data_IF_569912276079
#
_entry.id   IF_569912276079
#
_cell.length_a   1.000
_cell.length_b   1.000
_cell.length_c   1.000
_cell.angle_alpha   90.00
_cell.angle_beta   90.00
_cell.angle_gamma   90.00
#
_symmetry.space_group_name_H-M   'P 1'
#
loop_
_entity.id
_entity.type
_entity.pdbx_description
1 polymer ?
#
# COMPACT_ATOMS: atom_id res chain seq x y z
N UNK A 1 80.74 4.64 22.49
CA UNK A 1 79.47 4.45 22.31
C UNK A 1 78.91 5.22 21.39
N UNK A 2 78.66 4.80 20.02
CA UNK A 2 78.55 5.05 18.94
C UNK A 2 76.74 5.00 19.18
N UNK A 3 76.46 6.67 19.25
CA UNK A 3 74.64 6.58 19.15
C UNK A 3 74.15 6.20 17.34
N UNK A 4 73.81 4.86 17.55
CA UNK A 4 73.28 4.94 15.83
C UNK A 4 71.99 6.18 15.55
N UNK A 5 71.98 6.54 14.90
CA UNK A 5 71.11 7.71 14.64
C UNK A 5 70.00 7.30 13.74
N UNK A 6 68.93 6.59 14.49
CA UNK A 6 68.03 5.72 13.83
C UNK A 6 66.74 7.00 12.99
N UNK A 7 66.75 7.13 11.69
CA UNK A 7 66.02 7.92 10.93
C UNK A 7 64.90 7.06 10.37
N UNK A 8 64.50 6.30 11.89
CA UNK A 8 62.92 5.79 12.09
C UNK A 8 61.49 6.75 11.50
N UNK A 9 62.02 6.72 9.86
CA UNK A 9 60.61 6.85 9.10
C UNK A 9 59.76 7.89 9.46
N UNK A 10 59.91 9.22 9.84
CA UNK A 10 58.37 10.20 9.69
C UNK A 10 58.08 10.01 8.62
N UNK A 11 58.00 9.52 7.47
CA UNK A 11 57.41 8.90 6.65
C UNK A 11 56.36 8.41 6.52
N UNK A 12 56.41 7.13 7.30
CA UNK A 12 55.62 5.99 7.74
C UNK A 12 54.13 6.85 8.76
N UNK A 13 54.66 7.57 9.52
CA UNK A 13 53.54 8.20 10.54
C UNK A 13 52.73 9.30 9.36
N UNK A 14 53.27 9.93 8.77
CA UNK A 14 52.51 10.62 7.87
C UNK A 14 51.71 9.62 6.75
N UNK A 15 51.83 8.66 6.63
CA UNK A 15 51.10 7.53 5.50
C UNK A 15 50.20 7.02 6.81
N UNK A 16 50.42 6.69 7.87
CA UNK A 16 49.51 5.94 8.85
C UNK A 16 48.37 7.07 9.31
N UNK A 17 49.07 8.34 8.86
CA UNK A 17 48.35 9.61 9.48
C UNK A 17 47.06 9.63 7.97
N UNK A 18 47.49 9.97 7.15
CA UNK A 18 46.22 10.05 5.61
C UNK A 18 45.63 9.01 5.64
N UNK A 19 45.87 7.40 5.85
CA UNK A 19 45.35 6.10 5.48
C UNK A 19 44.35 6.28 6.68
N UNK A 20 44.31 6.58 7.97
CA UNK A 20 43.58 7.01 8.99
C UNK A 20 42.00 7.87 8.30
N UNK A 21 42.70 9.20 8.12
CA UNK A 21 42.18 10.10 7.69
C UNK A 21 41.48 9.44 6.57
N UNK A 22 41.84 9.14 5.58
CA UNK A 22 40.88 8.55 4.31
C UNK A 22 39.68 7.49 4.74
N UNK A 23 40.25 6.71 5.99
CA UNK A 23 39.00 5.50 6.73
C UNK A 23 38.27 6.54 7.55
N UNK A 24 38.99 7.19 7.60
CA UNK A 24 36.91 8.66 8.83
C UNK A 24 36.12 8.88 7.53
N UNK A 25 37.04 9.78 6.53
CA UNK A 25 35.93 10.36 5.72
C UNK A 25 35.07 9.26 5.20
N UNK A 26 35.23 7.60 4.75
CA UNK A 26 34.35 7.04 4.45
C UNK A 26 33.40 6.38 5.29
N UNK A 27 33.87 6.12 6.46
CA UNK A 27 32.60 6.14 7.69
C UNK A 27 31.94 7.34 8.15
N UNK A 28 32.66 8.63 7.34
CA UNK A 28 31.07 10.01 7.83
C UNK A 28 30.15 9.79 6.82
N UNK A 29 30.60 9.21 5.51
CA UNK A 29 30.06 9.56 3.86
C UNK A 29 28.90 8.46 4.02
N UNK A 30 29.44 7.26 4.44
CA UNK A 30 28.21 6.24 4.62
C UNK A 30 27.19 6.06 5.83
N UNK A 31 27.41 6.99 6.69
CA UNK A 31 26.49 7.25 7.50
C UNK A 31 25.54 8.26 7.61
N UNK A 32 25.99 9.04 7.07
CA UNK A 32 25.10 10.40 6.28
C UNK A 32 24.05 10.02 5.51
N UNK A 33 24.22 8.78 4.48
CA UNK A 33 23.40 8.57 3.38
C UNK A 33 22.62 7.44 4.23
N UNK A 34 23.29 6.51 4.52
CA UNK A 34 22.31 5.66 5.52
C UNK A 34 21.41 6.64 6.43
N UNK A 35 21.96 7.45 7.17
CA UNK A 35 20.67 8.02 8.13
C UNK A 35 19.86 8.86 7.36
N UNK A 36 20.10 9.49 6.40
CA UNK A 36 18.80 9.90 5.63
C UNK A 36 18.02 8.92 4.89
N UNK A 37 18.35 7.56 4.33
CA UNK A 37 17.76 6.37 3.73
C UNK A 37 16.17 6.30 5.08
N UNK A 38 17.16 5.46 6.21
CA UNK A 38 16.63 5.49 7.39
C UNK A 38 15.63 6.36 7.31
N UNK A 39 15.89 7.94 7.86
CA UNK A 39 14.74 8.98 7.99
C UNK A 39 13.29 8.91 6.94
N UNK A 40 14.32 8.51 5.80
CA UNK A 40 13.05 9.03 4.62
C UNK A 40 12.14 7.53 4.81
N UNK A 41 12.37 6.48 4.66
CA UNK A 41 11.72 5.15 4.92
C UNK A 41 11.03 5.18 6.01
N UNK A 42 11.12 6.04 7.50
CA UNK A 42 10.20 5.85 8.48
C UNK A 42 9.35 7.02 8.32
N UNK A 43 9.47 8.01 7.61
CA UNK A 43 8.46 8.82 7.08
C UNK A 43 7.41 8.49 6.10
N UNK A 44 7.89 8.13 5.27
CA UNK A 44 6.93 7.25 4.60
C UNK A 44 6.44 6.09 5.31
N UNK A 45 7.08 5.39 6.06
CA UNK A 45 5.88 4.34 6.95
C UNK A 45 4.40 5.14 8.05
N UNK A 46 5.16 6.18 8.54
CA UNK A 46 4.10 6.99 9.08
C UNK A 46 3.48 7.46 8.33
N UNK A 47 3.52 7.98 7.24
CA UNK A 47 2.39 8.57 6.18
C UNK A 47 1.36 7.59 5.78
N UNK A 48 1.82 6.29 5.19
CA UNK A 48 1.37 5.44 4.84
C UNK A 48 0.37 4.58 6.03
N UNK A 49 0.64 4.45 6.92
CA UNK A 49 -0.18 3.23 8.21
C UNK A 49 -1.04 4.72 8.80
N UNK A 50 -0.71 6.06 8.50
CA UNK A 50 -1.51 6.99 9.06
C UNK A 50 -2.56 6.88 7.94
N UNK A 51 -2.80 6.98 6.90
CA UNK A 51 -3.64 7.06 5.44
C UNK A 51 -4.60 5.85 5.47
N UNK A 52 -3.93 4.61 5.96
CA UNK A 52 -4.81 3.41 6.05
C UNK A 52 -5.55 3.41 7.10
N UNK A 53 -4.99 4.04 8.33
CA UNK A 53 -5.85 3.88 9.88
C UNK A 53 -7.09 4.95 9.43
N UNK A 54 -6.82 6.03 8.75
CA UNK A 54 -8.13 7.29 8.27
C UNK A 54 -8.91 5.95 7.58
N UNK A 55 -8.38 5.58 6.43
CA UNK A 55 -9.05 4.86 5.48
C UNK A 55 -10.38 4.35 6.16
N UNK A 56 -9.07 2.85 6.93
CA UNK A 56 -10.30 1.59 7.59
C UNK A 56 -11.04 2.52 8.17
N UNK A 57 -11.00 3.25 9.14
CA UNK A 57 -12.04 3.33 10.14
C UNK A 57 -13.25 4.66 9.47
N UNK A 58 -12.90 5.29 8.32
CA UNK A 58 -13.92 5.82 7.70
C UNK A 58 -14.76 4.47 6.75
N UNK A 59 -14.21 3.50 6.71
CA UNK A 59 -14.81 2.16 5.91
C UNK A 59 -15.45 1.91 6.99
N UNK A 60 -15.25 1.60 8.82
CA UNK A 60 -15.18 1.09 9.70
C UNK A 60 -17.06 1.77 10.30
N UNK A 61 -16.62 3.30 10.23
CA UNK A 61 -17.60 4.10 10.31
C UNK A 61 -19.34 4.02 9.50
N UNK A 62 -18.69 3.37 7.98
CA UNK A 62 -19.64 3.64 7.01
C UNK A 62 -20.82 2.58 7.14
N UNK A 63 -19.63 1.08 7.03
CA UNK A 63 -20.40 -0.23 7.94
C UNK A 63 -21.52 0.00 9.11
N UNK A 64 -20.99 0.27 9.93
CA UNK A 64 -21.53 0.46 11.15
C UNK A 64 -23.24 1.56 11.25
N UNK A 65 -22.45 2.60 10.01
CA UNK A 65 -23.85 3.56 10.04
C UNK A 65 -24.84 2.52 9.36
N UNK A 66 -24.53 2.06 8.62
CA UNK A 66 -25.47 1.58 7.17
C UNK A 66 -25.64 -0.22 7.29
N UNK A 67 -25.47 -1.18 8.11
CA UNK A 67 -26.12 -2.02 8.18
C UNK A 67 -26.81 -3.08 7.21
N UNK A 68 -27.83 -2.45 7.31
CA UNK A 68 -28.88 -3.20 5.96
C UNK A 68 -28.43 -2.93 4.74
N UNK A 69 -27.57 -1.84 4.51
CA UNK A 69 -27.29 -1.53 2.99
C UNK A 69 -28.57 -0.86 2.26
N UNK A 70 -28.32 -0.64 1.12
CA UNK A 70 -29.20 -0.71 -0.24
C UNK A 70 -29.94 -1.70 -0.34
N UNK A 71 -31.11 -1.85 -0.36
CA UNK A 71 -32.06 -2.81 -1.09
C UNK A 71 -32.20 -3.15 -1.91
N UNK A 72 -31.56 -2.66 -3.45
CA UNK A 72 -31.53 -2.67 -4.75
C UNK A 72 -29.81 -3.81 -4.88
N UNK A 73 -28.73 -3.81 -3.56
CA UNK A 73 -27.59 -4.68 -3.94
C UNK A 73 -27.65 -6.34 -3.45
N UNK A 74 -27.03 -6.82 -4.41
CA UNK A 74 -26.76 -8.45 -4.03
C UNK A 74 -25.67 -8.76 -4.07
N UNK A 75 -25.22 -9.95 -3.89
CA UNK A 75 -23.71 -10.25 -3.80
C UNK A 75 -22.64 -10.31 -5.24
N UNK A 76 -23.11 -9.60 -6.38
CA UNK A 76 -23.03 -9.37 -7.62
C UNK A 76 -21.84 -8.62 -7.70
N UNK A 77 -22.62 -7.19 -7.08
CA UNK A 77 -22.24 -5.90 -6.81
C UNK A 77 -21.27 -5.60 -5.47
N UNK A 78 -21.89 -6.33 -4.33
CA UNK A 78 -21.36 -6.44 -3.06
C UNK A 78 -20.56 -7.58 -2.41
N UNK A 79 -19.75 -8.07 -3.12
CA UNK A 79 -19.16 -9.73 -2.21
C UNK A 79 -19.02 -9.47 -1.01
N UNK A 80 -18.77 -8.72 -0.03
CA UNK A 80 -18.75 -8.54 1.44
C UNK A 80 -19.64 -7.45 2.27
N UNK A 81 -20.49 -7.98 2.03
CA UNK A 81 -21.82 -6.93 2.72
C UNK A 81 -21.12 -7.02 4.34
N UNK A 82 -21.30 -5.71 5.20
CA UNK A 82 -21.74 -4.44 4.49
C UNK A 82 -20.67 -3.20 4.02
N UNK A 83 -19.55 -3.92 3.61
CA UNK A 83 -18.54 -2.80 2.95
C UNK A 83 -19.24 -2.25 1.82
N UNK A 84 -18.32 -0.66 1.71
CA UNK A 84 -18.20 -0.11 0.66
C UNK A 84 -18.68 -0.73 -1.04
N UNK A 85 -19.18 -0.82 -1.78
CA UNK A 85 -19.83 -1.07 -3.48
C UNK A 85 -18.45 -0.57 -3.55
N UNK A 86 -17.26 -0.96 -5.17
CA UNK A 86 -16.40 -0.54 -5.83
C UNK A 86 -16.95 0.71 -6.50
N UNK A 87 -16.02 1.64 -6.22
CA UNK A 87 -16.34 3.17 -7.08
C UNK A 87 -16.78 3.33 -8.86
N UNK A 88 -16.10 2.26 -8.84
CA UNK A 88 -16.40 1.86 -10.66
C UNK A 88 -17.42 0.93 -11.22
N UNK A 89 -18.15 0.44 -10.26
CA UNK A 89 -19.15 -0.85 -10.37
C UNK A 89 -20.41 -0.23 -10.95
N UNK A 90 -21.11 -0.74 -11.88
CA UNK A 90 -21.66 -0.36 -12.94
C UNK A 90 -23.25 -0.44 -11.96
N UNK A 91 -23.73 -0.91 -10.97
CA UNK A 91 -24.82 -0.35 -9.95
C UNK A 91 -25.11 1.31 -9.71
N UNK A 92 -24.49 1.64 -10.22
CA UNK A 92 -24.73 3.44 -9.68
C UNK A 92 -24.99 3.84 -11.29
N UNK A 93 -24.49 3.76 -12.52
CA UNK A 93 -25.24 3.79 -13.37
C UNK A 93 -26.47 3.40 -13.68
N UNK A 94 -26.32 2.13 -13.38
CA UNK A 94 -27.89 0.86 -13.75
C UNK A 94 -28.94 1.76 -12.69
N UNK A 95 -28.51 2.28 -11.65
CA UNK A 95 -29.48 2.31 -10.65
C UNK A 95 -29.83 3.74 -10.83
N UNK A 96 -29.21 4.66 -11.68
CA UNK A 96 -29.32 5.75 -12.14
C UNK A 96 -28.61 7.08 -10.90
N UNK A 97 -28.00 6.75 -10.07
CA UNK A 97 -27.23 6.87 -8.81
C UNK A 97 -26.53 8.83 -9.45
N UNK A 98 -26.32 9.39 -9.01
CA UNK A 98 -25.77 10.69 -8.60
C UNK A 98 -24.75 11.24 -8.04
N UNK A 99 -23.58 11.19 -7.82
CA UNK A 99 -22.72 11.16 -9.29
C UNK A 99 -23.09 8.98 -10.16
N UNK A 100 -22.84 9.21 -10.95
CA UNK A 100 -22.52 7.63 -11.26
C UNK A 100 -21.64 7.24 -11.19
N UNK A 101 -20.78 6.12 -11.41
CA UNK A 101 -20.15 5.79 -11.50
C UNK A 101 -18.66 6.24 -11.58
N UNK A 102 -17.45 5.90 -10.97
CA UNK A 102 -16.24 6.48 -11.38
C UNK A 102 -15.29 5.82 -12.17
N UNK A 103 -14.54 6.11 -12.68
CA UNK A 103 -13.15 6.04 -13.77
C UNK A 103 -12.53 5.26 -13.50
N UNK A 104 -12.37 5.01 -12.10
CA UNK A 104 -10.74 4.40 -11.57
C UNK A 104 -11.70 3.82 -10.10
N UNK A 105 -10.90 2.86 -9.48
CA UNK A 105 -11.44 2.32 -8.21
C UNK A 105 -10.65 2.85 -7.14
N UNK A 106 -10.77 4.46 -6.99
CA UNK A 106 -10.21 5.19 -5.97
C UNK A 106 -10.90 5.52 -5.08
N UNK A 107 -9.99 5.27 -3.17
CA UNK A 107 -10.80 5.24 -2.88
C UNK A 107 -11.07 6.33 -2.19
N UNK A 108 -10.77 7.92 -2.75
CA UNK A 108 -11.94 9.18 -2.87
C UNK A 108 -13.05 8.61 -2.69
N UNK A 109 -13.24 8.12 -4.10
CA UNK A 109 -14.66 8.12 -4.59
C UNK A 109 -15.75 6.93 -3.81
N UNK A 110 -15.41 6.43 -2.72
CA UNK A 110 -16.16 5.44 -2.48
C UNK A 110 -17.39 5.72 -1.27
N UNK A 111 -18.14 5.28 -1.41
CA UNK A 111 -19.72 5.68 -0.89
C UNK A 111 -19.70 4.19 -0.31
N UNK A 112 -20.72 4.78 1.28
CA UNK A 112 -21.50 3.79 1.78
C UNK A 112 -22.56 3.04 0.69
N UNK A 113 -22.67 1.32 1.20
CA UNK A 113 -23.78 0.72 0.48
C UNK A 113 -25.23 0.84 0.71
N UNK A 114 -25.52 2.09 1.31
CA UNK A 114 -26.64 2.77 1.55
C UNK A 114 -27.03 4.05 2.44
N UNK A 115 -28.18 4.02 1.71
CA UNK A 115 -28.69 5.42 2.52
C UNK A 115 -29.60 5.01 3.50
N UNK A 116 -29.55 5.01 5.09
CA UNK A 116 -30.27 4.28 6.46
C UNK A 116 -31.99 3.77 6.09
N UNK A 117 -32.41 2.67 5.50
CA UNK A 117 -33.71 2.28 5.20
C UNK A 117 -34.64 3.26 3.82
N UNK A 118 -33.56 3.50 2.80
CA UNK A 118 -34.29 4.51 1.69
C UNK A 118 -33.88 3.43 0.49
N UNK A 119 -34.61 3.38 -0.32
CA UNK A 119 -34.53 3.05 -1.61
C UNK A 119 -34.02 4.40 -2.75
N UNK A 120 -33.44 4.66 -2.33
CA UNK A 120 -32.13 6.31 -3.20
C UNK A 120 -31.20 5.64 -3.35
N UNK A 121 -30.76 5.28 -4.94
CA UNK A 121 -29.80 5.03 -5.43
C UNK A 121 -28.70 5.69 -5.31
N UNK A 122 -28.32 7.04 -4.97
CA UNK A 122 -27.79 8.39 -4.56
C UNK A 122 -27.06 7.88 -3.12
N UNK A 123 -25.76 7.28 -2.94
CA UNK A 123 -24.83 6.76 -2.21
C UNK A 123 -24.15 7.89 -1.56
N UNK A 124 -23.96 8.13 -0.40
CA UNK A 124 -23.41 9.26 0.11
C UNK A 124 -21.90 8.92 -0.43
N UNK A 125 -20.90 10.20 -0.61
CA UNK A 125 -19.42 9.69 -0.33
C UNK A 125 -18.83 10.41 1.09
N UNK A 126 -17.55 8.92 1.68
CA UNK A 126 -16.90 8.54 2.14
C UNK A 126 -16.00 10.04 3.02
N UNK A 127 -15.82 10.40 2.11
CA UNK A 127 -14.59 11.24 1.99
C UNK A 127 -15.38 12.52 0.82
N UNK A 128 -16.23 13.63 1.82
CA UNK A 128 -16.42 15.12 1.43
C UNK A 128 -17.04 15.68 2.06
N UNK A 129 -17.11 17.13 1.39
CA UNK A 129 -17.18 17.99 2.22
C UNK A 129 -18.60 17.96 3.39
N UNK A 130 -19.69 17.02 2.79
CA UNK A 130 -20.94 16.58 3.67
C UNK A 130 -20.25 15.77 4.98
N UNK A 131 -19.30 14.58 4.67
CA UNK A 131 -19.22 14.24 5.94
C UNK A 131 -18.39 14.65 6.55
N UNK A 132 -17.82 15.46 6.51
CA UNK A 132 -16.43 16.75 7.09
C UNK A 132 -15.30 15.53 6.97
N UNK A 133 -15.14 14.81 5.88
CA UNK A 133 -13.28 13.24 5.94
C UNK A 133 -13.23 13.62 4.75
N UNK A 134 -12.04 14.74 4.73
CA UNK A 134 -11.22 14.82 3.33
C UNK A 134 -10.09 13.80 3.58
N UNK A 135 -9.67 13.17 3.00
CA UNK A 135 -8.74 12.28 2.39
C UNK A 135 -7.83 13.15 1.70
N UNK A 136 -6.83 12.82 3.08
CA UNK A 136 -4.92 13.54 2.47
C UNK A 136 -4.37 13.04 1.30
N UNK A 137 -3.72 13.70 0.64
CA UNK A 137 -3.34 13.60 -1.10
C UNK A 137 -2.39 12.56 -0.84
N UNK A 138 -2.34 11.76 -1.75
CA UNK A 138 -1.33 10.65 -2.20
C UNK A 138 -0.39 10.78 -1.41
N UNK A 139 -0.12 9.65 -0.92
CA UNK A 139 1.77 9.76 -0.33
C UNK A 139 2.50 10.30 -0.97
N UNK A 140 3.87 10.97 -1.02
CA UNK A 140 4.67 11.01 -1.66
C UNK A 140 5.39 9.64 -2.26
N UNK A 141 5.82 10.00 -3.21
CA UNK A 141 6.06 9.10 -4.52
C UNK A 141 5.18 7.35 -4.91
N UNK A 142 4.08 7.74 -4.53
CA UNK A 142 2.65 6.69 -4.67
C UNK A 142 1.65 7.18 -5.04
N UNK A 143 1.20 6.38 -5.64
CA UNK A 143 -0.52 6.72 -6.23
C UNK A 143 -1.00 6.67 -5.69
N UNK A 144 -2.66 7.43 -6.22
CA UNK A 144 -3.58 7.31 -5.02
C UNK A 144 -4.37 5.69 -4.79
N UNK A 145 -4.73 6.12 -3.67
CA UNK A 145 -5.26 4.41 -2.93
C UNK A 145 -6.26 4.01 -3.68
N UNK A 146 -6.03 2.65 -4.49
CA UNK A 146 -7.52 1.90 -4.59
C UNK A 146 -8.32 1.16 -3.55
N UNK A 147 -9.52 1.52 -3.95
CA UNK A 147 -10.00 0.32 -2.95
C UNK A 147 -10.87 -1.09 -3.99
N UNK A 148 -11.14 -1.88 -3.26
CA UNK A 148 -11.26 -3.55 -3.73
C UNK A 148 -12.78 -3.85 -2.47
N UNK A 149 -14.07 -4.61 -3.37
CA UNK A 149 -14.67 -5.23 -2.37
C UNK A 149 -15.04 -6.73 -3.56
N UNK A 150 -14.26 -7.49 -3.09
CA UNK A 150 -15.01 -8.84 -3.92
C UNK A 150 -14.50 -10.25 -3.11
N UNK A 151 -14.20 -11.51 -4.33
CA UNK A 151 -14.45 -12.79 -3.71
C UNK A 151 -12.96 -13.38 -2.86
N UNK A 152 -12.04 -11.82 -3.21
CA UNK A 152 -10.57 -12.52 -2.21
C UNK A 152 -10.68 -11.73 -1.14
N UNK A 153 -11.67 -10.65 -0.66
CA UNK A 153 -12.27 -10.06 0.55
C UNK A 153 -12.34 -8.62 0.36
N UNK A 154 -11.81 -7.81 1.02
CA UNK A 154 -11.90 -6.23 0.81
C UNK A 154 -10.40 -5.50 1.15
N UNK A 155 -10.24 -4.74 0.36
CA UNK A 155 -8.36 -4.17 0.90
C UNK A 155 -8.53 -2.94 0.13
N UNK A 156 -7.36 -2.44 0.67
CA UNK A 156 -7.29 -1.15 -0.29
C UNK A 156 -5.61 -0.97 -0.71
N UNK A 157 -5.23 -0.30 -1.77
CA UNK A 157 -3.89 -0.76 -2.28
C UNK A 157 -3.18 0.59 -2.86
N UNK A 158 -2.38 0.61 -2.54
CA UNK A 158 -1.60 1.73 -3.06
C UNK A 158 -0.26 0.67 -4.19
N UNK A 159 0.58 1.91 -5.03
CA UNK A 159 1.78 1.41 -6.01
C UNK A 159 2.68 2.48 -6.03
N UNK A 160 3.72 2.07 -6.73
CA UNK A 160 5.01 3.23 -6.82
C UNK A 160 5.77 2.90 -8.13
N UNK A 161 5.84 3.45 -9.03
CA UNK A 161 6.89 3.14 -10.03
C UNK A 161 8.13 3.75 -9.94
N UNK A 162 8.51 4.22 -8.28
CA UNK A 162 10.09 4.76 -8.49
C UNK A 162 10.95 3.63 -7.42
N UNK A 163 11.98 3.71 -8.06
CA UNK A 163 12.89 2.91 -8.22
C UNK A 163 14.00 3.21 -6.69
N UNK A 164 13.63 4.37 -5.92
CA UNK A 164 14.21 4.68 -4.83
C UNK A 164 14.47 3.16 -3.79
N UNK A 165 16.16 2.68 -3.44
CA UNK A 165 16.17 2.06 -2.60
C UNK A 165 15.67 1.65 -0.96
N UNK A 166 15.02 3.00 -0.44
CA UNK A 166 14.01 3.02 0.77
C UNK A 166 12.71 2.57 0.56
N UNK A 167 12.04 2.35 -0.72
CA UNK A 167 10.84 2.30 -0.71
C UNK A 167 10.52 0.89 -0.41
N UNK A 168 11.16 0.13 -1.04
CA UNK A 168 10.99 -1.37 -0.49
C UNK A 168 11.48 -1.69 0.95
N UNK A 169 12.42 -0.94 1.84
CA UNK A 169 13.12 -1.07 2.88
C UNK A 169 11.66 -0.28 3.81
N UNK A 170 11.05 0.66 3.49
CA UNK A 170 9.67 1.38 4.10
C UNK A 170 8.41 0.57 4.04
N UNK A 171 8.31 -0.16 2.56
CA UNK A 171 6.83 -0.93 2.48
C UNK A 171 7.44 -2.42 3.48
N UNK A 172 8.28 -3.11 3.65
CA UNK A 172 8.80 -4.07 4.45
C UNK A 172 8.57 -3.60 5.82
N UNK A 173 9.08 -2.67 6.28
CA UNK A 173 8.95 -2.15 7.94
C UNK A 173 7.47 -1.80 8.16
N UNK A 174 6.46 -1.57 6.79
CA UNK A 174 5.09 -1.25 6.61
C UNK A 174 4.27 -2.01 7.31
N UNK A 175 5.16 -3.47 6.39
CA UNK A 175 3.98 -4.70 6.33
C UNK A 175 3.70 -5.66 7.68
N UNK A 176 5.63 -5.21 8.30
CA UNK A 176 6.30 -5.89 9.77
C UNK A 176 4.86 -5.09 10.76
N UNK A 177 4.74 -4.24 10.61
CA UNK A 177 3.15 -3.10 11.69
C UNK A 177 2.43 -3.91 11.53
N UNK A 178 1.87 -4.68 10.81
CA UNK A 178 0.62 -5.59 11.01
C UNK A 178 1.12 -7.07 10.66
N UNK A 179 -0.47 -7.26 10.98
CA UNK A 179 -0.47 -9.32 11.19
C UNK A 179 -0.18 -9.77 10.04
N UNK A 180 0.11 -10.90 9.59
CA UNK A 180 0.20 -11.87 8.51
C UNK A 180 -0.90 -11.82 7.27
N UNK A 181 -2.38 -11.30 7.65
CA UNK A 181 -3.25 -11.85 7.18
C UNK A 181 -3.66 -10.20 6.57
N UNK A 182 -3.07 -9.04 7.00
CA UNK A 182 -3.37 -7.68 7.35
C UNK A 182 -3.03 -7.00 6.46
N UNK A 183 -1.59 -7.29 5.90
CA UNK A 183 -0.69 -6.49 4.97
C UNK A 183 -0.04 -7.62 4.13
N UNK A 184 0.31 -6.77 2.49
CA UNK A 184 1.29 -7.92 1.64
C UNK A 184 1.62 -6.31 1.13
N UNK A 185 3.05 -6.91 0.35
CA UNK A 185 3.43 -6.20 -0.73
C UNK A 185 4.42 -6.89 -1.65
N UNK A 186 4.37 -6.15 -2.55
CA UNK A 186 4.80 -6.83 -3.96
C UNK A 186 5.70 -6.16 -4.54
N UNK A 187 6.81 -6.79 -5.41
CA UNK A 187 7.68 -6.21 -6.80
C UNK A 187 7.59 -6.74 -7.66
N UNK A 188 7.16 -5.86 -8.65
CA UNK A 188 6.96 -6.36 -9.97
C UNK A 188 8.62 -7.04 -10.90
N UNK A 189 8.19 -7.84 -10.96
CA UNK A 189 9.65 -8.48 -11.73
C UNK A 189 10.54 -9.72 -10.52
N UNK A 190 10.03 -9.93 -9.62
CA UNK A 190 10.34 -10.62 -8.88
C UNK A 190 10.01 -12.27 -8.82
N UNK A 191 8.81 -12.37 -10.23
CA UNK A 191 8.29 -13.05 -10.16
C UNK A 191 6.63 -12.68 -10.68
N UNK A 192 6.91 -12.84 -11.80
CA UNK A 192 5.30 -12.86 -12.81
C UNK A 192 5.63 -13.70 -14.15
N UNK A 193 4.50 -14.58 -14.04
CA UNK A 193 4.78 -15.08 -15.28
C UNK A 193 3.80 -14.77 -16.75
N UNK A 194 3.83 -14.96 -17.28
CA UNK A 194 3.43 -14.30 -18.82
C UNK A 194 1.90 -13.93 -19.23
N UNK A 195 1.47 -14.09 -18.01
CA UNK A 195 -0.16 -14.20 -17.74
C UNK A 195 -0.57 -12.93 -16.88
N UNK A 196 0.69 -12.52 -16.30
CA UNK A 196 0.51 -10.80 -15.24
C UNK A 196 0.01 -11.70 -14.08
N UNK A 197 0.37 -12.73 -13.96
CA UNK A 197 0.02 -13.75 -12.39
C UNK A 197 1.22 -13.42 -12.01
N UNK A 198 1.35 -13.32 -9.99
CA UNK A 198 2.25 -13.38 -9.09
C UNK A 198 3.23 -14.48 -9.38
N UNK A 199 4.15 -14.83 -9.73
CA UNK A 199 4.27 -16.18 -9.83
C UNK A 199 4.95 -16.68 -8.78
N UNK A 200 4.73 -18.18 -8.46
CA UNK A 200 4.97 -18.78 -6.99
C UNK A 200 6.80 -19.37 -6.96
N UNK A 201 7.05 -18.05 -6.17
CA UNK A 201 8.27 -18.88 -4.81
C UNK A 201 7.97 -18.46 -3.76
N UNK A 202 6.84 -18.57 -2.98
CA UNK A 202 6.69 -18.54 -1.43
C UNK A 202 5.55 -17.17 -0.84
N UNK A 203 4.74 -18.39 -1.09
CA UNK A 203 3.43 -17.73 -0.02
C UNK A 203 2.70 -16.37 -0.24
N UNK A 204 2.56 -16.27 -1.51
CA UNK A 204 1.68 -14.99 -1.81
C UNK A 204 -0.35 -15.27 -2.45
N UNK A 205 -0.68 -14.44 -1.85
CA UNK A 205 -2.38 -14.78 -2.28
C UNK A 205 -2.43 -14.74 -3.80
N UNK A 206 -2.71 -15.75 -4.47
CA UNK A 206 -3.35 -15.55 -5.70
C UNK A 206 -4.38 -14.90 -6.04
N UNK A 207 -4.27 -13.70 -6.33
CA UNK A 207 -5.53 -12.63 -7.22
C UNK A 207 -6.18 -13.38 -8.25
N UNK A 208 -7.65 -14.06 -7.91
CA UNK A 208 -7.90 -15.12 -9.18
C UNK A 208 -8.33 -13.83 -9.92
N UNK A 209 -7.67 -13.49 -11.60
CA UNK A 209 -8.38 -13.01 -12.54
C UNK A 209 -9.98 -13.10 -12.58
N UNK A 210 -10.92 -13.05 -12.21
CA UNK A 210 -12.34 -12.81 -13.04
C UNK A 210 -12.14 -11.87 -14.12
N UNK A 211 -12.07 -12.45 -15.07
CA UNK A 211 -11.56 -12.40 -16.97
C UNK A 211 -12.84 -11.49 -17.31
N UNK A 212 -13.15 -10.51 -16.61
CA UNK A 212 -14.43 -9.50 -16.95
C UNK A 212 -14.65 -8.02 -16.38
N UNK A 213 -13.80 -7.64 -15.43
CA UNK A 213 -13.42 -6.81 -14.60
C UNK A 213 -11.62 -6.10 -15.93
N UNK A 214 -12.09 -4.92 -16.52
CA UNK A 214 -10.74 -3.79 -16.88
C UNK A 214 -9.75 -3.48 -16.18
N UNK A 215 -9.97 -3.62 -14.88
CA UNK A 215 -8.88 -3.29 -13.81
C UNK A 215 -8.57 -4.68 -13.29
N UNK A 216 -7.47 -5.60 -13.93
CA UNK A 216 -6.48 -6.26 -13.58
C UNK A 216 -6.44 -5.89 -12.05
N UNK A 217 -6.53 -6.99 -11.07
CA UNK A 217 -5.84 -6.84 -9.59
C UNK A 217 -4.01 -7.10 -10.17
N UNK A 218 -3.77 -5.89 -10.61
CA UNK A 218 -2.28 -6.38 -10.75
C UNK A 218 -1.35 -5.25 -10.35
N UNK A 219 -0.47 -5.39 -9.40
CA UNK A 219 0.52 -4.40 -9.13
C UNK A 219 1.17 -4.15 -10.62
N UNK A 220 1.17 -2.45 -11.14
CA UNK A 220 1.63 -2.24 -12.18
C UNK A 220 3.46 -3.16 -12.44
N UNK A 221 3.45 -3.02 -13.93
CA UNK A 221 4.38 -3.35 -14.47
C UNK A 221 5.91 -2.58 -13.67
N UNK A 222 6.99 -3.13 -13.36
CA UNK A 222 8.11 -2.56 -12.23
C UNK A 222 7.80 -1.84 -11.25
N UNK A 223 6.72 -2.25 -10.61
CA UNK A 223 6.02 -0.98 -9.51
C UNK A 223 5.96 -2.37 -8.20
N UNK A 224 6.37 -0.80 -6.90
CA UNK A 224 6.25 -1.72 -5.97
C UNK A 224 4.62 -1.31 -5.50
N UNK A 225 4.12 -2.60 -5.06
CA UNK A 225 2.73 -2.53 -4.30
C UNK A 225 2.57 -2.92 -3.00
N UNK A 226 1.98 -1.84 -2.64
CA UNK A 226 1.31 -2.32 -1.06
C UNK A 226 -0.03 -2.25 -0.51
N UNK A 227 -0.57 -3.53 -0.06
CA UNK A 227 -1.91 -4.16 -0.03
C UNK A 227 -2.52 -4.05 1.86
N UNK A 228 -3.21 -3.28 1.86
CA UNK A 228 -4.11 -3.78 3.04
C UNK A 228 -5.42 -4.30 3.28
N UNK A 229 -5.75 -5.17 3.83
CA UNK A 229 -7.16 -5.97 4.24
C UNK A 229 -7.70 -5.41 4.84
N UNK A 230 -8.68 -5.20 4.79
CA UNK A 230 -9.76 -5.12 5.83
C UNK A 230 -10.54 -6.07 5.89
N UNK A 231 -10.79 -7.13 4.83
CA UNK A 231 -11.20 -8.45 5.36
C UNK A 231 -9.99 -9.27 3.98
N UNK A 232 -10.02 -10.51 4.47
CA UNK A 232 -9.37 -11.80 3.44
C UNK A 232 -10.23 -12.69 3.21
N UNK A 233 -11.11 -13.23 1.94
CA UNK A 233 -11.47 -14.60 2.17
C UNK A 233 -10.47 -15.12 1.29
N UNK A 234 -10.00 -16.51 1.82
CA UNK A 234 -9.33 -17.06 1.28
C UNK A 234 -9.30 -18.21 0.43
N UNK A 235 -8.89 -18.06 -1.21
CA UNK A 235 -8.46 -19.23 -1.57
C UNK A 235 -7.26 -19.51 -2.16
N UNK A 236 -5.93 -19.17 -1.23
CA UNK A 236 -4.83 -18.83 -1.62
C UNK A 236 -3.82 -19.59 -0.37
N UNK A 237 -2.99 -20.85 -0.53
CA UNK A 237 -2.77 -21.32 0.48
C UNK A 237 -2.02 -21.01 1.60
N UNK A 238 -2.10 -21.16 2.81
CA UNK A 238 -0.92 -21.08 3.76
C UNK A 238 -1.40 -19.33 4.83
N UNK A 239 -2.26 -18.96 5.51
CA UNK A 239 -3.14 -18.80 6.47
C UNK A 239 -4.67 -18.86 6.62
N UNK A 240 -4.86 -19.66 7.38
CA UNK A 240 -6.36 -19.69 8.28
C UNK A 240 -6.26 -18.64 8.87
N UNK A 241 -6.59 -17.53 7.97
CA UNK A 241 -6.97 -16.18 8.95
C UNK A 241 -8.74 -16.16 9.51
N UNK A 242 -8.71 -16.05 10.77
CA UNK A 242 -10.10 -16.52 11.21
C UNK A 242 -10.98 -15.54 10.66
#
# INVERSE_FOLDING_TARGET
MTLQKQRGSALVYILVAIALLALLTTVFMDSSSQQTQTQNASKLVSELSSQIAFIQSAIQECVLTYPAQDSGLTAAEQKNAPYPINPNDSYFDDNSATPGSSSDPLVSDIRCPGNPGGSDPSHEAIFSGASGKFLPPAPNLFEDWKYYNGDDGVFIMTSSDKTDPFINDALVKLKAKYSACEADQFLTGDNMTSDGSVATTGNSPTFTSETSSPFARACPADSHCFVYWIIRTGSGAVVDCP
#
